data_IF_429577737942
#
_entry.id   IF_429577737942
#
_cell.length_a   1.000
_cell.length_b   1.000
_cell.length_c   1.000
_cell.angle_alpha   90.00
_cell.angle_beta   90.00
_cell.angle_gamma   90.00
#
_symmetry.space_group_name_H-M   'P 1'
#
loop_
_entity.id
_entity.type
_entity.pdbx_description
1 polymer ?
#
# COMPACT_ATOMS: atom_id res chain seq x y z
N UNK A 1 11.27 -14.82 -4.23
CA UNK A 1 9.77 -14.74 -3.73
C UNK A 1 9.51 -16.89 -3.63
N UNK A 2 9.02 -16.66 -2.33
CA UNK A 2 8.45 -18.02 -1.90
C UNK A 2 7.41 -18.41 -2.82
N UNK A 3 6.08 -17.66 -3.76
CA UNK A 3 4.81 -18.41 -4.19
C UNK A 3 5.34 -18.39 -5.86
N UNK A 4 4.52 -19.19 -6.46
CA UNK A 4 5.08 -18.98 -7.71
C UNK A 4 3.95 -18.37 -8.19
N UNK A 5 4.31 -17.90 -9.45
CA UNK A 5 3.11 -16.49 -10.24
C UNK A 5 2.16 -18.08 -10.62
N UNK A 6 0.70 -16.86 -10.46
CA UNK A 6 -0.14 -17.81 -10.92
C UNK A 6 -0.62 -17.19 -12.50
N UNK A 7 -0.62 -18.30 -13.60
CA UNK A 7 -1.20 -17.76 -15.07
C UNK A 7 -2.64 -17.63 -15.02
N UNK A 8 -3.13 -16.97 -15.62
CA UNK A 8 -4.61 -16.60 -15.63
C UNK A 8 -5.80 -17.88 -16.41
N UNK A 9 -4.47 -18.92 -16.82
CA UNK A 9 -5.42 -20.24 -17.62
C UNK A 9 -5.65 -21.01 -16.70
N UNK A 10 -4.46 -21.18 -15.55
CA UNK A 10 -4.31 -22.15 -14.78
C UNK A 10 -5.01 -21.67 -13.45
N UNK A 11 -5.97 -20.62 -13.20
CA UNK A 11 -6.63 -20.22 -12.06
C UNK A 11 -8.29 -21.30 -12.11
N UNK A 12 -8.18 -21.37 -10.59
CA UNK A 12 -9.43 -22.57 -10.11
C UNK A 12 -10.72 -21.30 -10.28
N UNK A 13 -11.49 -21.79 -9.66
CA UNK A 13 -12.66 -21.17 -9.71
C UNK A 13 -12.74 -19.55 -8.85
N UNK A 14 -12.38 -20.06 -7.39
CA UNK A 14 -12.26 -18.99 -6.85
C UNK A 14 -10.98 -18.16 -6.64
N UNK A 15 -10.19 -18.64 -7.21
CA UNK A 15 -8.82 -17.43 -7.77
C UNK A 15 -8.87 -16.71 -9.09
N UNK A 16 -10.36 -17.42 -9.67
CA UNK A 16 -10.81 -16.28 -10.56
C UNK A 16 -11.32 -14.96 -10.45
N UNK A 17 -12.64 -15.40 -9.26
CA UNK A 17 -13.08 -14.52 -8.67
C UNK A 17 -12.40 -13.00 -8.07
N UNK A 18 -11.23 -13.95 -7.53
CA UNK A 18 -10.51 -12.38 -7.00
C UNK A 18 -9.44 -12.16 -7.90
N UNK A 19 -8.99 -13.14 -8.97
CA UNK A 19 -8.37 -12.24 -9.99
C UNK A 19 -8.91 -11.32 -11.02
N UNK A 20 -10.13 -11.45 -11.28
CA UNK A 20 -11.16 -10.47 -12.00
C UNK A 20 -11.44 -9.26 -11.13
N UNK A 21 -11.74 -9.49 -9.84
CA UNK A 21 -12.06 -8.38 -8.88
C UNK A 21 -10.48 -7.19 -8.75
N UNK A 22 -9.24 -7.88 -8.74
CA UNK A 22 -8.49 -7.05 -8.67
C UNK A 22 -7.95 -6.48 -10.07
N UNK A 23 -8.33 -6.80 -11.23
CA UNK A 23 -8.01 -6.59 -12.63
C UNK A 23 -9.46 -5.03 -12.42
N UNK A 24 -10.09 -5.34 -12.31
CA UNK A 24 -11.54 -4.22 -12.41
C UNK A 24 -11.04 -2.99 -11.96
N UNK A 25 -10.43 -3.44 -10.69
CA UNK A 25 -9.57 -1.73 -9.91
C UNK A 25 -8.91 -1.61 -10.46
N UNK A 26 -7.57 -1.86 -10.69
CA UNK A 26 -6.10 -2.55 -10.70
C UNK A 26 -5.85 -1.32 -12.56
N UNK A 27 -6.51 -1.91 -13.41
CA UNK A 27 -6.52 -1.47 -14.92
C UNK A 27 -7.02 -0.23 -15.05
N UNK A 28 -8.00 0.66 -13.71
CA UNK A 28 -8.20 1.86 -13.94
C UNK A 28 -7.44 2.72 -13.06
N UNK A 29 -7.33 2.44 -11.60
CA UNK A 29 -5.98 2.97 -10.89
C UNK A 29 -4.90 3.05 -11.04
N UNK A 30 -4.40 2.35 -11.92
CA UNK A 30 -2.91 2.14 -11.84
C UNK A 30 -2.72 2.31 -13.56
N UNK A 31 -2.42 3.71 -13.99
CA UNK A 31 -1.75 3.94 -15.49
C UNK A 31 -0.41 3.49 -15.98
N UNK A 32 0.58 4.24 -14.33
CA UNK A 32 1.81 3.87 -14.79
C UNK A 32 2.54 2.83 -14.06
N UNK A 33 1.92 2.47 -13.08
CA UNK A 33 2.46 0.99 -12.21
C UNK A 33 2.08 0.01 -12.89
N UNK A 34 3.38 -1.19 -12.91
CA UNK A 34 3.05 -2.43 -13.67
C UNK A 34 2.50 -3.41 -12.43
N UNK A 35 1.72 -3.80 -12.35
CA UNK A 35 0.98 -4.69 -11.68
C UNK A 35 1.06 -5.62 -12.02
N UNK A 36 1.58 -6.19 -13.24
CA UNK A 36 1.17 -7.57 -13.88
C UNK A 36 1.77 -7.73 -15.04
N UNK A 37 2.12 -9.25 -15.28
CA UNK A 37 3.07 -9.45 -16.70
C UNK A 37 2.42 -9.20 -17.69
N UNK A 38 2.78 -9.26 -18.79
CA UNK A 38 2.39 -9.32 -20.36
C UNK A 38 1.41 -10.66 -20.49
N UNK A 39 2.06 -11.80 -20.08
CA UNK A 39 0.64 -13.04 -20.05
C UNK A 39 -0.45 -13.17 -18.71
N UNK A 40 -0.40 -11.81 -18.58
CA UNK A 40 -1.30 -11.76 -17.34
C UNK A 40 -0.99 -12.48 -15.70
N UNK A 41 0.00 -13.10 -15.50
CA UNK A 41 0.35 -13.29 -14.44
C UNK A 41 0.40 -11.67 -12.98
N UNK A 42 -0.16 -11.64 -12.60
CA UNK A 42 -0.17 -10.62 -11.50
C UNK A 42 1.06 -11.05 -10.29
N UNK A 43 1.38 -9.76 -10.17
CA UNK A 43 2.41 -9.31 -9.25
C UNK A 43 2.44 -9.17 -8.27
N UNK A 44 3.45 -8.48 -7.21
CA UNK A 44 3.75 -7.89 -5.94
C UNK A 44 2.89 -8.67 -5.12
N UNK A 45 1.75 -8.27 -4.35
CA UNK A 45 0.70 -8.27 -3.09
C UNK A 45 -0.58 -9.17 -3.84
N UNK A 46 -0.81 -8.87 -4.92
CA UNK A 46 -1.51 -9.57 -5.83
C UNK A 46 -1.72 -11.27 -6.44
N UNK A 47 -0.42 -11.33 -6.17
CA UNK A 47 -0.02 -12.81 -6.84
C UNK A 47 -0.50 -13.53 -5.26
N UNK A 48 0.31 -13.25 -4.17
CA UNK A 48 0.16 -13.61 -2.71
C UNK A 48 -1.43 -13.98 -2.48
N UNK A 49 -2.09 -12.57 -2.61
CA UNK A 49 -3.55 -12.74 -2.36
C UNK A 49 -4.28 -13.70 -3.14
N UNK A 50 -3.82 -14.06 -4.16
CA UNK A 50 -4.44 -14.73 -5.07
C UNK A 50 -4.00 -16.21 -5.22
N UNK A 51 -3.25 -16.66 -4.54
CA UNK A 51 -2.24 -17.99 -3.95
C UNK A 51 -3.43 -18.41 -2.97
N UNK A 52 -4.34 -17.95 -1.94
CA UNK A 52 -4.50 -18.16 -1.46
C UNK A 52 -6.03 -17.49 -1.13
N UNK A 53 -7.07 -17.64 -1.82
CA UNK A 53 -8.41 -16.73 -2.16
C UNK A 53 -9.23 -16.74 -0.91
N UNK A 54 -8.72 -17.89 0.01
CA UNK A 54 -9.79 -17.77 1.47
C UNK A 54 -9.74 -16.50 2.01
N UNK A 55 -8.17 -16.32 2.50
CA UNK A 55 -7.81 -15.02 3.37
C UNK A 55 -7.43 -14.18 2.48
N UNK A 56 -7.07 -14.06 0.66
CA UNK A 56 -6.83 -13.02 0.20
C UNK A 56 -8.14 -12.61 0.18
N UNK A 57 -9.41 -12.99 -0.40
CA UNK A 57 -10.48 -12.23 -1.04
C UNK A 57 -11.00 -11.41 0.23
N UNK A 58 -10.74 -11.81 1.75
CA UNK A 58 -10.93 -10.63 2.33
C UNK A 58 -10.33 -9.39 2.66
N UNK A 59 -8.95 -9.54 2.48
CA UNK A 59 -7.56 -8.82 2.42
C UNK A 59 -7.56 -7.64 1.44
N UNK A 60 -8.22 -8.47 -0.14
CA UNK A 60 -8.63 -7.38 -1.16
C UNK A 60 -9.59 -6.60 -1.09
N UNK A 61 -10.79 -7.37 -0.41
CA UNK A 61 -11.71 -6.36 -0.10
C UNK A 61 -11.69 -4.88 0.56
N UNK A 62 -10.76 -5.22 1.86
CA UNK A 62 -10.32 -3.84 2.84
C UNK A 62 -9.55 -3.41 1.99
N UNK A 63 -8.38 -4.00 0.87
CA UNK A 63 -7.70 -2.82 -0.17
C UNK A 63 -8.87 -2.23 -1.10
N UNK A 64 -9.52 -3.12 -2.01
CA UNK A 64 -10.38 -2.45 -2.77
C UNK A 64 -11.53 -1.26 -2.22
N UNK A 65 -11.74 -1.46 -0.82
CA UNK A 65 -12.62 -0.66 -0.49
C UNK A 65 -11.52 0.99 -0.18
N UNK A 66 -10.31 0.80 0.15
CA UNK A 66 -9.32 2.54 0.20
C UNK A 66 -9.34 2.82 -0.87
N UNK A 67 -9.42 1.71 -2.55
CA UNK A 67 -9.48 2.41 -3.91
C UNK A 67 -10.74 3.26 -3.95
N UNK A 68 -11.70 2.36 -3.92
CA UNK A 68 -13.35 3.10 -4.20
C UNK A 68 -13.69 4.20 -3.67
N UNK A 69 -13.50 4.15 -1.96
CA UNK A 69 -14.11 5.55 -1.18
C UNK A 69 -13.43 6.09 -0.76
N UNK A 70 -12.44 6.18 -0.80
CA UNK A 70 -11.11 7.36 0.04
C UNK A 70 -11.47 8.69 -0.47
N UNK A 71 -11.45 9.47 0.44
CA UNK A 71 -11.73 11.28 0.30
C UNK A 71 -10.50 11.66 0.41
N UNK A 72 -9.57 10.81 1.45
CA UNK A 72 -8.61 11.49 1.53
C UNK A 72 -7.46 12.03 0.48
N UNK A 73 -6.60 13.01 0.14
CA UNK A 73 -5.97 13.43 -0.81
C UNK A 73 -4.88 12.67 -0.96
N UNK A 74 -4.82 12.50 -2.41
CA UNK A 74 -3.44 11.19 -2.91
C UNK A 74 -2.28 11.59 -2.21
N UNK A 75 -1.96 12.85 -1.97
CA UNK A 75 -0.43 12.86 -1.67
C UNK A 75 -0.59 12.32 -0.06
N UNK A 76 -1.62 12.43 0.71
CA UNK A 76 -1.39 12.11 2.06
C UNK A 76 -1.57 10.74 2.13
N UNK A 77 -2.47 9.80 1.26
CA UNK A 77 -2.58 8.65 0.76
C UNK A 77 -1.15 8.09 1.20
N UNK A 78 -0.61 8.41 0.00
CA UNK A 78 0.73 8.47 0.09
C UNK A 78 1.88 8.54 0.91
N UNK A 79 1.83 9.37 1.72
CA UNK A 79 2.45 9.78 2.99
C UNK A 79 1.98 8.66 4.04
N UNK A 80 0.76 7.87 4.36
CA UNK A 80 0.58 7.37 5.31
C UNK A 80 1.49 6.21 4.66
N UNK A 81 1.32 5.70 3.62
CA UNK A 81 1.65 4.11 2.86
C UNK A 81 3.22 4.15 2.83
N UNK A 82 3.96 5.28 2.12
CA UNK A 82 5.41 5.11 2.41
C UNK A 82 5.55 5.22 4.05
N UNK A 83 5.46 5.75 4.94
CA UNK A 83 5.79 5.68 6.38
C UNK A 83 5.72 4.44 6.80
N UNK A 84 4.27 3.66 6.62
CA UNK A 84 4.34 2.18 6.91
C UNK A 84 5.34 1.57 5.98
N UNK A 85 5.59 1.27 4.97
CA UNK A 85 6.36 0.58 4.08
C UNK A 85 7.59 0.83 4.79
N UNK A 86 7.81 1.63 4.94
CA UNK A 86 9.65 1.66 5.49
C UNK A 86 10.03 1.42 6.85
N UNK A 87 8.60 1.69 7.99
CA UNK A 87 8.98 1.23 9.14
C UNK A 87 8.84 -0.12 8.82
N UNK A 88 7.60 -1.08 8.30
CA UNK A 88 8.02 -2.67 8.08
C UNK A 88 8.90 -2.77 6.95
N UNK A 89 9.38 -2.08 6.65
CA UNK A 89 10.73 -2.76 5.71
C UNK A 89 10.23 -3.11 4.34
N UNK A 90 9.07 -3.04 4.10
CA UNK A 90 8.17 -3.72 2.63
C UNK A 90 9.02 -3.51 1.63
N UNK A 91 9.99 -3.99 0.58
CA UNK A 91 10.48 -3.43 -0.25
C UNK A 91 9.55 -3.15 -1.16
N UNK A 92 8.97 -3.93 -1.65
CA UNK A 92 8.04 -4.02 -2.77
C UNK A 92 6.88 -3.20 -2.69
N UNK A 93 6.33 -2.32 -0.90
CA UNK A 93 5.60 -1.40 -0.90
C UNK A 93 5.69 -0.12 -1.35
N UNK A 94 7.37 -0.20 -1.21
CA UNK A 94 7.72 1.19 -0.89
C UNK A 94 8.19 1.45 -2.29
N UNK A 95 8.50 0.28 -3.38
CA UNK A 95 9.00 0.47 -4.73
C UNK A 95 7.48 0.75 -5.42
N UNK A 96 6.50 0.28 -4.86
CA UNK A 96 5.17 0.80 -5.62
C UNK A 96 4.50 1.90 -5.46
N UNK A 97 4.69 2.37 -4.18
CA UNK A 97 4.23 3.58 -3.99
C UNK A 97 5.23 4.74 -3.88
N UNK A 98 6.69 4.98 -4.08
CA UNK A 98 7.01 5.57 -4.92
C UNK A 98 6.77 5.68 -6.25
N UNK A 99 6.54 5.10 -6.96
CA UNK A 99 5.69 5.40 -8.55
C UNK A 99 4.24 5.86 -8.27
N UNK A 100 3.40 5.60 -6.98
CA UNK A 100 2.14 6.27 -7.24
C UNK A 100 2.07 7.19 -6.66
N UNK A 101 3.02 7.61 -5.91
CA UNK A 101 3.27 9.12 -4.98
C UNK A 101 3.92 10.15 -6.04
N UNK A 102 4.81 9.78 -7.21
CA UNK A 102 4.87 10.55 -8.18
C UNK A 102 3.68 10.94 -9.25
N UNK A 103 2.87 10.00 -9.16
CA UNK A 103 1.94 10.16 -9.92
C UNK A 103 0.97 10.68 -9.58
N UNK A 104 1.18 10.90 -8.22
CA UNK A 104 0.09 12.18 -7.15
C UNK A 104 0.88 12.83 -7.42
N UNK A 105 1.88 13.52 -7.79
CA UNK A 105 2.37 15.21 -8.05
C UNK A 105 3.55 15.06 -6.45
N UNK A 106 3.93 13.91 -5.90
CA UNK A 106 4.77 14.23 -4.98
C UNK A 106 6.27 14.09 -4.97
N UNK A 107 6.91 15.87 -4.77
CA UNK A 107 7.78 15.73 -5.02
C UNK A 107 8.98 14.25 -4.79
N UNK A 108 9.66 14.17 -5.81
CA UNK A 108 10.94 13.01 -5.67
C UNK A 108 11.95 13.39 -4.85
N UNK A 109 12.16 14.06 -4.30
CA UNK A 109 13.23 14.37 -2.79
C UNK A 109 12.09 14.06 -1.31
N UNK A 110 10.95 14.44 -1.47
CA UNK A 110 9.82 14.05 -0.42
C UNK A 110 9.63 12.84 -0.60
N UNK A 111 9.47 11.87 -1.29
CA UNK A 111 8.96 10.57 -1.44
C UNK A 111 10.43 9.69 -1.51
N UNK A 112 11.76 10.07 -1.90
CA UNK A 112 13.05 9.52 -1.04
C UNK A 112 12.85 9.33 0.28
N UNK A 113 13.15 10.85 1.05
CA UNK A 113 12.96 10.92 2.42
C UNK A 113 11.64 9.96 2.87
N UNK A 114 10.52 9.81 2.75
CA UNK A 114 9.52 9.08 3.33
C UNK A 114 9.97 7.11 2.98
N UNK A 115 10.40 7.14 1.73
CA UNK A 115 11.52 5.64 2.00
C UNK A 115 11.90 5.36 2.45
N UNK A 116 12.98 6.32 2.93
CA UNK A 116 14.30 6.15 3.56
C UNK A 116 13.63 5.93 5.53
N UNK A 117 12.32 5.77 5.53
CA UNK A 117 12.02 6.33 6.88
C UNK A 117 11.99 7.49 7.62
N UNK A 118 12.33 8.72 6.80
CA UNK A 118 12.13 9.62 7.26
C UNK A 118 11.33 10.85 7.33
N UNK A 119 10.99 11.79 8.29
CA UNK A 119 10.47 12.92 7.75
C UNK A 119 11.05 14.15 7.18
N UNK A 120 10.19 14.31 5.92
CA UNK A 120 10.37 15.12 4.62
C UNK A 120 10.42 16.82 5.54
N UNK A 121 11.08 17.68 5.20
CA UNK A 121 11.04 19.01 5.88
C UNK A 121 9.99 20.28 5.38
N UNK A 122 9.34 19.59 4.04
CA UNK A 122 8.56 20.04 3.64
C UNK A 122 7.26 19.66 2.89
N UNK A 123 6.68 19.15 4.05
CA UNK A 123 4.94 18.51 4.31
C UNK A 123 4.40 19.89 4.41
N UNK A 124 3.43 19.37 3.55
CA UNK A 124 2.02 20.27 3.43
C UNK A 124 1.14 20.50 5.23
N UNK A 125 0.55 20.96 5.63
CA UNK A 125 -0.14 20.82 6.58
C UNK A 125 -0.85 19.40 7.23
N UNK A 126 -1.50 18.93 6.07
CA UNK A 126 -2.37 17.73 6.18
C UNK A 126 -0.87 16.47 5.72
N UNK A 127 -0.23 16.63 4.82
CA UNK A 127 0.67 15.71 5.02
C UNK A 127 1.67 15.68 6.23
N UNK A 128 1.92 16.30 6.81
CA UNK A 128 2.37 16.49 8.32
C UNK A 128 1.35 15.81 9.16
N UNK A 129 0.43 16.31 9.32
CA UNK A 129 -0.94 15.27 10.46
C UNK A 129 -0.77 13.90 9.95
N UNK A 130 -0.80 13.81 8.49
CA UNK A 130 -1.15 12.49 8.36
C UNK A 130 0.12 11.34 8.73
N UNK A 131 1.33 12.42 8.44
CA UNK A 131 2.72 11.41 8.60
C UNK A 131 3.17 11.59 10.18
N UNK A 132 2.22 12.21 11.06
CA UNK A 132 2.28 12.34 12.59
C UNK A 132 1.86 11.18 13.34
N UNK A 133 -0.06 11.22 12.71
CA UNK A 133 -0.99 10.15 13.09
C UNK A 133 -0.55 8.35 12.05
N UNK A 134 0.03 8.24 11.24
CA UNK A 134 0.77 7.13 10.85
C UNK A 134 1.92 6.64 11.36
N UNK A 135 2.87 7.54 12.16
CA UNK A 135 4.02 7.19 12.59
C UNK A 135 3.38 6.52 13.74
N UNK A 136 2.87 7.15 14.41
CA UNK A 136 2.13 6.97 16.18
C UNK A 136 1.73 5.44 16.08
N UNK A 137 1.03 5.12 14.99
CA UNK A 137 0.12 3.73 14.62
C UNK A 137 1.13 2.81 14.41
N UNK A 138 2.54 3.02 13.72
CA UNK A 138 3.27 2.45 13.35
C UNK A 138 4.64 2.06 14.29
N UNK A 139 4.57 2.71 15.65
CA UNK A 139 4.93 2.47 17.08
C UNK A 139 4.61 1.50 18.15
N UNK A 140 3.13 1.41 17.19
CA UNK A 140 2.27 0.28 18.14
C UNK A 140 1.45 1.30 19.58
N UNK A 141 0.70 0.44 20.01
CA UNK A 141 -0.31 1.25 21.33
C UNK A 141 -1.15 2.18 20.74
N UNK A 142 -1.62 2.89 21.66
CA UNK A 142 -2.58 3.42 21.19
C UNK A 142 -2.06 5.05 21.01
N UNK A 143 -2.55 5.83 19.84
CA UNK A 143 -2.33 7.39 19.16
C UNK A 143 -2.64 8.26 20.36
N UNK A 144 -0.91 8.81 20.76
CA UNK A 144 -1.61 9.70 21.85
C UNK A 144 -2.67 11.03 21.79
N UNK A 145 -3.60 11.50 22.37
CA UNK A 145 -4.44 12.14 22.66
C UNK A 145 -4.44 13.38 21.80
N UNK A 146 -3.31 13.99 21.94
CA UNK A 146 -2.85 15.23 21.10
C UNK A 146 -2.72 15.28 19.46
N UNK A 147 -2.10 13.75 19.39
CA UNK A 147 -2.31 13.73 18.16
C UNK A 147 -3.23 13.28 17.19
N UNK A 148 -4.41 12.14 18.12
CA UNK A 148 -5.57 12.31 17.65
C UNK A 148 -6.46 13.30 17.44
N UNK A 149 -6.45 14.01 18.45
CA UNK A 149 -7.29 15.09 18.00
C UNK A 149 -6.98 16.45 16.96
N UNK A 150 -5.96 16.33 16.91
CA UNK A 150 -4.86 17.24 15.56
C UNK A 150 -5.80 16.73 14.08
N UNK A 151 -5.46 15.12 14.49
CA UNK A 151 -6.20 14.79 12.91
C UNK A 151 -7.46 14.77 13.08
N UNK A 152 -8.19 14.64 14.27
CA UNK A 152 -9.85 14.91 14.18
C UNK A 152 -10.11 16.18 13.25
N UNK A 153 -9.27 17.11 13.98
CA UNK A 153 -9.69 18.71 13.73
C UNK A 153 -9.03 18.63 12.17
N UNK A 154 -8.20 18.22 11.50
CA UNK A 154 -7.85 18.23 10.12
C UNK A 154 -8.40 17.84 9.25
N UNK A 155 -8.96 15.93 9.49
CA UNK A 155 -9.48 15.16 8.25
C UNK A 155 -10.88 15.06 9.00
N UNK A 156 -11.19 15.51 9.95
CA UNK A 156 -12.60 15.13 10.48
C UNK A 156 -12.29 13.76 11.02
N UNK A 157 -13.76 13.69 11.76
CA UNK A 157 -13.88 11.88 12.52
C UNK A 157 -14.00 10.88 11.15
N UNK A 158 -14.39 10.75 10.01
CA UNK A 158 -14.49 10.27 8.52
C UNK A 158 -13.16 9.63 8.12
N UNK A 159 -12.70 11.13 8.13
CA UNK A 159 -10.88 11.32 7.57
C UNK A 159 -10.09 10.55 8.69
N UNK A 160 -9.72 10.84 9.83
CA UNK A 160 -9.22 9.89 11.23
C UNK A 160 -9.20 8.73 10.42
N UNK A 161 -10.52 7.92 10.56
CA UNK A 161 -10.53 6.74 10.26
C UNK A 161 -10.13 6.23 8.76
N UNK A 162 -10.66 6.92 8.23
CA UNK A 162 -9.74 6.17 6.76
C UNK A 162 -8.55 5.96 6.99
N UNK A 163 -7.43 6.84 7.35
CA UNK A 163 -6.00 7.11 7.78
C UNK A 163 -5.73 5.70 8.72
N UNK A 164 -6.74 5.96 10.03
CA UNK A 164 -6.45 4.27 10.69
C UNK A 164 -6.58 2.88 10.11
N UNK A 165 -7.91 2.99 9.73
CA UNK A 165 -8.18 1.74 8.31
C UNK A 165 -6.87 1.48 7.10
N UNK A 166 -6.38 2.68 6.47
CA UNK A 166 -5.61 2.98 5.59
C UNK A 166 -4.00 1.92 6.19
N UNK A 167 -3.44 2.64 7.88
CA UNK A 167 -1.84 2.13 7.81
C UNK A 167 -2.22 0.61 8.48
N UNK A 168 -3.87 -0.25 8.71
CA UNK A 168 -3.53 -0.95 8.92
C UNK A 168 -4.04 -1.99 8.08
N UNK A 169 -4.23 -1.85 7.05
CA UNK A 169 -4.50 -2.30 5.49
C UNK A 169 -2.96 -2.69 5.09
N UNK A 170 -2.25 -1.20 5.10
CA UNK A 170 -0.89 -1.74 4.51
C UNK A 170 -0.15 -2.28 5.35
N UNK A 171 -0.02 -2.31 6.47
CA UNK A 171 0.32 -3.15 7.71
C UNK A 171 0.10 -4.74 7.46
N UNK A 172 -1.01 -5.15 7.18
CA UNK A 172 -1.54 -6.18 6.70
C UNK A 172 -0.23 -6.12 5.50
N UNK A 173 -0.86 -5.87 4.06
CA UNK A 173 -0.31 -6.12 2.57
C UNK A 173 1.35 -6.05 3.16
N UNK A 174 2.26 -5.25 4.14
CA UNK A 174 3.52 -5.76 3.99
C UNK A 174 3.91 -6.84 4.91
N UNK A 175 3.01 -7.00 6.08
CA UNK A 175 3.53 -8.39 6.20
C UNK A 175 3.34 -9.70 5.41
N UNK A 176 2.19 -9.51 4.61
CA UNK A 176 2.26 -10.57 3.47
C UNK A 176 3.09 -10.28 2.18
N UNK A 177 3.33 -8.93 2.03
CA UNK A 177 4.60 -9.27 1.04
C UNK A 177 6.18 -9.61 1.87
N UNK A 178 6.46 -9.14 3.12
CA UNK A 178 7.39 -9.82 3.36
C UNK A 178 7.58 -11.03 4.16
N UNK A 179 6.30 -11.47 4.32
CA UNK A 179 6.30 -13.35 4.68
C UNK A 179 6.71 -13.83 3.41
N UNK A 180 6.17 -13.87 2.14
CA UNK A 180 6.51 -14.51 0.80
C UNK A 180 7.42 -13.74 0.43
N UNK A 181 8.17 -13.04 0.93
CA UNK A 181 9.91 -12.52 0.33
C UNK A 181 9.48 -12.16 -1.12
N UNK A 182 8.26 -11.07 -1.42
CA UNK A 182 7.99 -10.62 -2.77
C UNK A 182 8.92 -9.45 -3.52
N UNK A 183 9.13 -10.20 -4.61
CA UNK A 183 10.76 -9.49 -5.22
C UNK A 183 10.13 -8.28 -5.91
N UNK A 184 11.08 -7.63 -5.57
CA UNK A 184 10.91 -5.87 -6.61
C UNK A 184 11.30 -6.03 -7.88
N UNK A 185 10.72 -5.93 -8.63
CA UNK A 185 11.12 -6.44 -10.30
C UNK A 185 12.36 -5.16 -10.72
N UNK A 186 12.97 -6.30 -11.74
CA UNK A 186 14.27 -5.71 -11.95
C UNK A 186 15.50 -6.13 -10.70
N UNK A 187 15.36 -6.56 -9.88
CA UNK A 187 16.46 -6.92 -8.87
C UNK A 187 16.56 -8.37 -8.20
N UNK A 188 15.52 -8.95 -9.06
CA UNK A 188 15.67 -10.02 -8.95
C UNK A 188 17.09 -11.39 -9.12
N UNK A 189 18.16 -10.63 -9.67
CA UNK A 189 19.37 -10.99 -9.79
C UNK A 189 20.51 -10.05 -9.13
N UNK A 190 20.89 -10.36 -7.90
CA UNK A 190 21.96 -10.48 -7.51
C UNK A 190 22.31 -9.98 -6.16
N UNK A 191 21.29 -10.24 -4.90
CA UNK A 191 21.59 -10.59 -3.57
C UNK A 191 21.39 -11.73 -3.10
N UNK A 192 22.38 -12.64 -3.73
CA UNK A 192 22.53 -14.30 -2.64
C UNK A 192 22.99 -13.96 -0.79
#
# INVERSE_FOLDING_TARGET
MRLPLLKPSELNAEQKVVYDSIREVTDVAFTNFKFMKEDGELVGPFNAILNFPKFGAAAWAMNKTMYEHTKLPKSVLQVCVLVTGSHMKARYQIFGHEQLAADAGVPLQKVATLAAGQRPADLTAEERVAFDVAYALNQGGPIPESTYRIGEATFGREGMAEIIYLVGTFHLIAVILNGYDVSVPGREEGLG
#
